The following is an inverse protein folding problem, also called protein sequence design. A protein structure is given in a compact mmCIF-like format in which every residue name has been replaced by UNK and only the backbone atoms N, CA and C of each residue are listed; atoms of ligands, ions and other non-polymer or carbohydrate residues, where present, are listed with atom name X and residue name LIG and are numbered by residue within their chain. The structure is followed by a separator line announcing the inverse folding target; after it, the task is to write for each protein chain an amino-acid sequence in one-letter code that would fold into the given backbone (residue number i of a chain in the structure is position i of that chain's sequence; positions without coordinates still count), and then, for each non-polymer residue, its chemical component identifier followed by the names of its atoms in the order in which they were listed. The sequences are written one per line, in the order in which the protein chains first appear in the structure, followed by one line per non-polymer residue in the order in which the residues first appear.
data_IF_062423053699
#
_entry.id   IF_062423053699
#
_cell.length_a   1.000
_cell.length_b   1.000
_cell.length_c   1.000
_cell.angle_alpha   90.00
_cell.angle_beta   90.00
_cell.angle_gamma   90.00
#
_symmetry.space_group_name_H-M   'P 1'
#
loop_
_entity.id
_entity.type
_entity.pdbx_description
1 polymer ?
#
# COMPACT_ATOMS: atom_id res chain seq x y z
N UNK A 1 10.32 4.63 -8.09
CA UNK A 1 11.71 5.23 -8.74
C UNK A 1 12.98 3.95 -8.33
N UNK A 2 13.96 3.46 -9.17
CA UNK A 2 14.92 2.19 -8.90
C UNK A 2 15.91 2.56 -8.31
N UNK A 3 16.32 1.91 -7.23
CA UNK A 3 17.51 2.04 -6.78
C UNK A 3 18.66 1.22 -7.71
N UNK A 4 18.83 1.70 -8.69
CA UNK A 4 19.97 0.95 -9.49
C UNK A 4 21.23 1.40 -9.03
N UNK A 5 22.40 0.80 -8.53
CA UNK A 5 23.23 1.77 -7.70
C UNK A 5 24.22 2.04 -9.31
N UNK A 6 24.20 1.32 -10.55
CA UNK A 6 24.61 1.29 -11.56
C UNK A 6 24.56 2.74 -12.76
N UNK A 7 23.27 3.31 -12.16
CA UNK A 7 23.00 4.81 -13.30
C UNK A 7 23.51 5.84 -12.16
N UNK A 8 23.87 6.79 -12.79
CA UNK A 8 24.30 7.63 -12.45
C UNK A 8 22.68 9.13 -12.52
N UNK A 9 22.04 8.50 -12.44
CA UNK A 9 20.47 9.46 -12.98
C UNK A 9 19.24 8.32 -12.20
N UNK A 10 19.69 8.61 -11.19
CA UNK A 10 18.61 7.92 -9.96
C UNK A 10 17.45 9.24 -9.78
N UNK A 11 16.39 8.65 -10.22
CA UNK A 11 15.58 10.00 -10.20
C UNK A 11 14.86 9.72 -8.72
N UNK A 12 15.00 11.12 -7.82
CA UNK A 12 14.58 11.21 -6.70
C UNK A 12 14.14 12.50 -6.30
N UNK A 13 12.70 12.66 -5.38
CA UNK A 13 12.23 14.78 -5.02
C UNK A 13 13.34 14.47 -4.11
N UNK A 14 13.56 15.68 -4.15
CA UNK A 14 14.81 16.02 -3.82
C UNK A 14 14.60 18.35 -3.53
N UNK A 15 14.48 18.46 -2.40
CA UNK A 15 14.21 19.87 -2.09
C UNK A 15 15.74 20.79 -2.51
N UNK A 16 15.06 22.19 -3.42
CA UNK A 16 15.77 22.66 -3.09
C UNK A 16 16.83 23.54 -1.90
N UNK A 17 17.76 23.64 -2.11
CA UNK A 17 19.13 23.94 -1.16
C UNK A 17 18.79 25.22 -0.25
N UNK A 18 18.84 25.51 1.31
CA UNK A 18 18.48 26.41 1.30
C UNK A 18 19.44 26.28 3.14
N UNK A 19 19.72 27.48 3.56
CA UNK A 19 20.23 27.49 4.83
C UNK A 19 19.33 27.77 5.61
N UNK A 20 18.43 27.72 5.67
CA UNK A 20 17.18 27.95 6.40
C UNK A 20 16.71 26.34 6.37
N UNK A 21 15.86 25.97 7.74
CA UNK A 21 15.65 24.90 8.20
C UNK A 21 14.26 24.76 8.49
N UNK A 22 13.76 25.61 7.16
CA UNK A 22 12.06 25.61 7.15
C UNK A 22 11.36 24.38 6.68
N UNK A 23 10.13 23.69 7.37
CA UNK A 23 9.59 22.46 6.68
C UNK A 23 9.52 21.85 5.54
N UNK A 24 10.06 21.12 5.15
CA UNK A 24 9.53 20.43 3.76
C UNK A 24 8.39 19.74 3.41
N UNK A 25 7.59 20.01 2.21
CA UNK A 25 6.36 19.06 2.38
C UNK A 25 6.70 18.34 1.02
N UNK A 26 5.82 17.12 0.81
CA UNK A 26 5.97 16.61 -0.38
C UNK A 26 3.87 15.90 -0.11
N UNK A 27 3.28 16.21 -1.26
CA UNK A 27 1.81 16.10 -1.35
C UNK A 27 1.43 15.17 -2.35
N UNK A 28 0.93 13.94 -2.01
CA UNK A 28 0.28 12.75 -3.10
C UNK A 28 -0.78 13.03 -3.19
N UNK A 29 -1.67 12.90 -3.87
CA UNK A 29 -2.95 13.03 -4.79
C UNK A 29 -3.01 11.44 -5.00
N UNK A 30 -3.75 10.67 -4.48
CA UNK A 30 -4.02 9.21 -4.87
C UNK A 30 -5.54 9.18 -6.04
N UNK A 31 -5.90 10.63 -6.35
CA UNK A 31 -6.90 10.57 -7.44
C UNK A 31 -8.02 10.12 -6.89
N UNK A 32 -8.38 9.43 -6.09
CA UNK A 32 -9.64 9.13 -5.28
C UNK A 32 -9.43 8.86 -3.80
N UNK A 33 -10.84 8.80 -2.95
CA UNK A 33 -9.91 8.48 -1.74
C UNK A 33 -9.29 6.91 -1.45
N UNK A 34 -8.97 6.30 -0.71
CA UNK A 34 -8.34 5.26 -0.84
C UNK A 34 -8.17 4.89 0.55
N UNK A 35 -7.89 3.66 0.74
CA UNK A 35 -7.86 2.88 2.47
C UNK A 35 -6.46 2.33 2.35
N UNK A 36 -5.48 2.65 3.41
CA UNK A 36 -4.31 2.29 3.49
C UNK A 36 -4.04 2.82 5.12
N UNK A 37 -2.76 1.64 5.49
CA UNK A 37 -2.36 1.87 6.92
C UNK A 37 -1.07 1.24 7.03
N UNK A 38 -0.58 1.72 5.51
CA UNK A 38 0.70 0.96 5.86
C UNK A 38 2.23 2.22 4.78
N UNK A 39 3.07 2.96 5.43
CA UNK A 39 3.82 3.60 4.56
C UNK A 39 5.45 3.21 4.32
N UNK A 40 6.29 3.06 3.49
CA UNK A 40 7.36 3.13 3.51
C UNK A 40 7.74 4.39 2.64
N UNK A 41 8.98 5.22 3.22
CA UNK A 41 9.74 5.86 2.50
C UNK A 41 11.26 5.97 2.77
N UNK A 42 12.06 5.72 1.44
CA UNK A 42 13.48 5.29 1.05
C UNK A 42 14.05 6.47 0.86
N UNK A 43 14.60 6.93 2.09
CA UNK A 43 15.45 8.11 1.95
C UNK A 43 16.64 7.73 1.60
N UNK A 44 17.57 9.23 0.60
CA UNK A 44 18.42 9.74 0.17
C UNK A 44 19.46 8.94 1.75
N UNK A 45 19.19 9.91 2.23
CA UNK A 45 20.50 9.92 3.21
C UNK A 45 19.45 9.74 5.01
N UNK A 46 19.80 9.60 5.96
CA UNK A 46 19.51 9.32 7.32
C UNK A 46 19.81 10.91 8.03
N UNK A 47 19.87 11.81 7.55
CA UNK A 47 19.78 12.75 8.09
C UNK A 47 18.09 13.70 8.64
N UNK A 48 17.39 12.91 8.52
CA UNK A 48 15.68 13.22 8.98
C UNK A 48 16.12 13.16 10.80
N UNK A 49 15.21 14.09 10.83
CA UNK A 49 15.36 14.12 12.91
C UNK A 49 13.57 13.80 12.81
N UNK A 50 12.92 14.90 12.15
CA UNK A 50 11.58 15.25 12.59
C UNK A 50 10.89 15.08 10.98
N UNK A 51 9.55 14.05 11.04
CA UNK A 51 8.60 14.37 10.00
C UNK A 51 7.57 13.73 10.89
N UNK A 52 6.09 14.15 9.67
CA UNK A 52 5.16 14.01 10.01
C UNK A 52 4.12 13.53 8.61
N UNK A 53 3.13 12.52 9.09
CA UNK A 53 2.41 12.16 7.49
C UNK A 53 1.21 12.70 8.19
N UNK A 54 0.19 13.50 6.95
CA UNK A 54 -0.97 13.81 7.52
C UNK A 54 -1.90 13.43 5.98
N UNK A 55 -3.14 13.58 6.44
CA UNK A 55 -3.96 12.59 5.43
C UNK A 55 -5.23 13.82 5.70
N UNK A 56 -5.77 14.17 4.74
CA UNK A 56 -7.34 15.07 4.10
C UNK A 56 -7.75 13.84 2.65
N UNK A 57 -9.03 14.79 2.57
CA UNK A 57 -10.36 14.61 1.49
C UNK A 57 -9.83 15.80 0.25
N UNK A 58 -9.82 16.82 0.74
CA UNK A 58 -9.00 17.98 -0.26
C UNK A 58 -7.81 18.45 -0.27
N UNK A 59 -7.42 18.86 -1.42
CA UNK A 59 -6.29 19.63 -1.42
C UNK A 59 -5.73 20.12 -0.28
N UNK A 60 -6.70 21.58 -0.25
CA UNK A 60 -6.50 22.50 0.48
C UNK A 60 -7.37 22.42 1.97
N UNK A 61 -7.81 21.41 2.40
CA UNK A 61 -8.68 21.02 3.16
C UNK A 61 -7.60 20.92 4.90
N UNK A 62 -7.55 20.59 6.00
CA UNK A 62 -7.38 20.26 7.39
C UNK A 62 -6.59 19.33 7.37
N UNK A 63 -5.63 19.34 7.11
CA UNK A 63 -4.87 17.72 7.40
C UNK A 63 -4.72 16.92 8.58
N UNK A 64 -4.58 16.24 8.86
CA UNK A 64 -4.96 15.31 10.50
C UNK A 64 -4.07 14.75 10.03
N UNK A 65 -2.93 14.86 10.86
CA UNK A 65 -1.70 13.61 11.38
C UNK A 65 -1.88 12.18 12.04
N UNK A 66 -1.31 11.30 11.35
CA UNK A 66 -1.55 10.09 11.30
C UNK A 66 -0.27 9.38 11.58
N UNK A 67 0.50 10.18 11.32
CA UNK A 67 2.21 9.25 12.25
C UNK A 67 2.76 10.82 12.14
N UNK A 68 3.58 10.90 13.48
CA UNK A 68 4.58 11.94 14.11
C UNK A 68 5.89 11.39 14.33
N UNK A 69 7.33 11.54 14.10
CA UNK A 69 8.35 11.51 14.61
C UNK A 69 8.62 12.72 14.96
N UNK A 70 9.13 13.04 16.08
CA UNK A 70 9.69 14.06 16.60
C UNK A 70 10.50 14.33 17.45
N UNK A 71 11.54 13.15 17.69
CA UNK A 71 12.33 12.80 19.05
C UNK A 71 13.53 13.46 18.70
N UNK A 72 13.88 14.06 17.48
CA UNK A 72 14.88 14.77 17.34
C UNK A 72 16.04 14.09 16.92
N UNK A 73 15.97 12.87 16.51
CA UNK A 73 17.16 11.91 16.72
C UNK A 73 17.04 11.85 15.05
N UNK A 74 18.30 11.92 14.69
CA UNK A 74 18.23 10.78 13.25
C UNK A 74 18.15 9.71 12.72
N UNK A 75 17.20 9.69 12.04
CA UNK A 75 16.65 7.81 11.39
C UNK A 75 18.18 7.40 11.08
N UNK A 76 17.70 6.15 11.96
CA UNK A 76 19.34 4.82 12.09
C UNK A 76 19.03 4.40 10.71
N UNK A 77 17.96 4.14 9.83
CA UNK A 77 18.08 3.17 8.68
C UNK A 77 17.51 4.26 7.39
N UNK A 78 18.36 4.33 6.16
CA UNK A 78 17.14 5.32 4.86
C UNK A 78 16.22 4.63 4.42
N UNK A 79 15.70 3.68 5.06
CA UNK A 79 14.17 3.34 4.75
C UNK A 79 13.43 3.32 6.26
N UNK A 80 12.17 3.96 6.47
CA UNK A 80 11.59 4.45 7.40
C UNK A 80 10.12 3.36 6.54
N UNK A 81 9.97 2.41 7.39
CA UNK A 81 8.75 1.37 7.39
C UNK A 81 7.58 1.67 8.96
N UNK A 82 6.99 2.23 8.26
CA UNK A 82 5.53 2.89 9.39
C UNK A 82 4.02 1.80 9.39
N UNK A 83 3.79 1.30 9.68
CA UNK A 83 2.47 0.67 10.10
C UNK A 83 1.73 1.14 11.06
N UNK A 84 0.69 1.96 10.51
CA UNK A 84 -0.29 2.45 11.69
C UNK A 84 -1.21 1.19 12.46
N UNK A 85 -1.74 1.72 13.64
CA UNK A 85 -2.68 0.85 14.54
C UNK A 85 -3.84 0.55 13.45
N UNK A 86 -4.45 2.01 13.06
CA UNK A 86 -5.32 1.57 12.11
C UNK A 86 -5.46 1.86 10.99
N UNK A 87 -6.26 1.56 10.08
CA UNK A 87 -6.24 1.68 8.87
C UNK A 87 -7.07 3.40 8.41
N UNK A 88 -6.49 4.12 7.88
CA UNK A 88 -7.12 5.38 7.21
C UNK A 88 -7.82 5.38 6.17
N UNK A 89 -8.70 6.10 5.74
CA UNK A 89 -9.51 6.36 4.19
C UNK A 89 -8.88 7.93 3.74
N UNK A 90 -8.21 8.64 2.83
CA UNK A 90 -8.32 10.01 2.63
C UNK A 90 -7.96 9.66 0.98
N UNK A 91 -8.20 11.26 0.43
CA UNK A 91 -7.48 11.07 -0.87
C UNK A 91 -6.37 12.01 -1.32
N UNK A 92 -5.58 12.31 -0.20
CA UNK A 92 -4.76 13.37 0.12
C UNK A 92 -3.73 12.90 1.17
N UNK A 93 -2.26 12.63 1.21
CA UNK A 93 -1.42 12.46 1.85
C UNK A 93 0.06 13.38 1.34
N UNK A 94 0.24 13.89 2.76
CA UNK A 94 1.22 14.77 3.13
C UNK A 94 2.34 14.78 3.99
N UNK A 95 3.29 14.50 3.59
CA UNK A 95 4.65 14.08 3.88
C UNK A 95 5.31 15.39 4.57
N UNK A 96 5.27 15.67 5.46
CA UNK A 96 6.31 16.96 6.33
C UNK A 96 7.05 16.82 7.01
N UNK A 97 8.62 17.04 6.57
CA UNK A 97 9.90 16.96 7.12
C UNK A 97 10.47 18.25 7.61
N UNK A 98 10.23 18.84 9.00
CA UNK A 98 10.21 19.80 9.84
C UNK A 98 11.73 19.90 10.77
N UNK A 99 12.33 18.26 10.78
CA UNK A 99 13.67 18.46 11.07
C UNK A 99 14.89 17.32 10.29
N UNK A 100 15.40 18.15 10.18
CA UNK A 100 16.76 17.44 9.33
C UNK A 100 18.16 18.30 9.76
N UNK A 101 19.15 17.41 9.52
CA UNK A 101 20.31 17.69 9.67
C UNK A 101 21.65 18.62 8.89
N UNK A 102 22.21 19.36 9.03
CA UNK A 102 22.79 19.46 8.26
C UNK A 102 24.23 19.52 8.38
N UNK A 103 25.00 18.79 7.86
CA UNK A 103 26.64 19.03 7.21
C UNK A 103 27.08 20.26 6.80
N UNK A 104 27.91 20.89 7.58
CA UNK A 104 28.79 22.30 7.00
C UNK A 104 29.31 21.96 5.77
N UNK A 105 29.08 22.41 4.40
CA UNK A 105 29.67 22.57 3.09
C UNK A 105 28.95 20.69 2.72
N UNK A 106 27.92 20.22 3.20
CA UNK A 106 27.29 19.90 2.57
C UNK A 106 25.78 20.03 2.05
N UNK A 107 25.46 19.27 0.88
CA UNK A 107 24.10 19.66 0.72
C UNK A 107 22.82 19.73 1.76
N UNK A 108 22.33 20.73 1.85
CA UNK A 108 21.27 20.84 2.90
C UNK A 108 19.48 20.84 2.58
N UNK A 109 19.13 19.45 1.72
CA UNK A 109 18.56 19.53 1.33
C UNK A 109 17.35 18.10 1.97
N UNK A 110 16.32 17.46 1.77
CA UNK A 110 15.77 16.65 1.80
C UNK A 110 15.23 15.85 0.82
N UNK A 111 15.68 14.69 0.94
CA UNK A 111 15.65 13.67 -0.51
C UNK A 111 15.35 12.50 -0.12
N UNK A 112 14.42 12.02 -1.05
CA UNK A 112 13.75 10.68 -0.94
C UNK A 112 13.58 10.32 -2.22
N UNK A 113 14.03 8.76 -2.49
CA UNK A 113 13.94 7.91 -4.01
C UNK A 113 12.53 7.36 -3.72
N UNK A 114 11.45 7.44 -2.66
CA UNK A 114 10.33 6.70 -2.70
C UNK A 114 9.49 6.69 -1.64
N UNK A 115 8.30 7.01 -1.90
CA UNK A 115 7.41 7.66 -1.01
C UNK A 115 6.11 6.30 -1.24
N UNK A 116 5.81 5.18 -0.72
CA UNK A 116 4.98 4.57 -0.95
C UNK A 116 4.02 4.31 -0.12
N UNK A 117 2.82 4.53 -0.57
CA UNK A 117 1.35 4.03 0.42
C UNK A 117 0.69 3.00 0.44
N UNK A 118 0.97 1.94 1.21
CA UNK A 118 0.29 0.67 1.02
C UNK A 118 -1.16 0.89 2.23
N UNK A 119 -1.94 0.15 1.29
CA UNK A 119 -3.27 -0.46 1.83
C UNK A 119 -3.49 -2.20 1.49
N UNK A 120 -4.65 -2.55 2.21
CA UNK A 120 -5.04 -3.42 1.94
C UNK A 120 -5.95 -3.73 0.13
N UNK A 121 -5.31 -4.44 -0.17
CA UNK A 121 -5.64 -4.51 -2.31
C UNK A 121 -7.44 -4.89 -2.09
N UNK A 122 -7.97 -4.10 -2.70
CA UNK A 122 -9.43 -4.42 -2.78
C UNK A 122 -9.93 -5.46 -3.11
N UNK A 123 -10.57 -6.13 -2.69
CA UNK A 123 -10.95 -7.83 -3.13
C UNK A 123 -11.99 -7.54 -3.48
N UNK A 124 -11.70 -7.83 -5.14
CA UNK A 124 -12.10 -7.83 -6.19
C UNK A 124 -13.30 -8.44 -6.56
N UNK A 125 -13.08 -9.94 -5.81
CA UNK A 125 -13.84 -11.29 -6.00
C UNK A 125 -15.30 -10.85 -4.99
N UNK A 126 -15.34 -10.12 -4.35
CA UNK A 126 -16.93 -9.90 -3.65
C UNK A 126 -18.06 -9.10 -4.84
N UNK A 127 -17.24 -8.38 -5.94
CA UNK A 127 -17.75 -7.90 -6.70
C UNK A 127 -17.61 -8.63 -8.09
N UNK A 128 -17.49 -9.84 -8.15
CA UNK A 128 -17.40 -10.97 -9.56
C UNK A 128 -18.63 -11.45 -9.83
N UNK A 129 -18.91 -12.12 -10.28
CA UNK A 129 -19.99 -12.93 -11.34
C UNK A 129 -19.51 -14.30 -11.30
N UNK A 130 -19.73 -14.81 -10.24
CA UNK A 130 -18.61 -16.54 -9.53
C UNK A 130 -19.69 -17.52 -10.48
N UNK A 131 -18.89 -18.64 -11.50
CA UNK A 131 -19.72 -19.69 -12.26
C UNK A 131 -18.32 -20.64 -11.91
N UNK A 132 -19.00 -21.39 -11.48
CA UNK A 132 -18.07 -23.03 -11.89
C UNK A 132 -18.71 -24.46 -12.97
N UNK A 133 -17.97 -25.36 -13.02
CA UNK A 133 -18.16 -26.23 -13.80
C UNK A 133 -19.67 -27.29 -12.64
N UNK A 134 -19.90 -26.93 -11.60
CA UNK A 134 -21.02 -27.17 -10.73
C UNK A 134 -20.82 -27.07 -9.38
N UNK A 135 -21.54 -27.61 -8.16
CA UNK A 135 -21.20 -27.99 -6.99
C UNK A 135 -21.77 -29.12 -6.48
N UNK A 136 -21.12 -29.53 -4.77
CA UNK A 136 -21.43 -30.64 -4.29
C UNK A 136 -23.10 -30.33 -3.57
N UNK A 137 -23.42 -29.33 -3.21
CA UNK A 137 -24.84 -29.13 -3.01
C UNK A 137 -25.05 -27.56 -3.31
N UNK A 138 -26.35 -27.29 -3.23
CA UNK A 138 -26.92 -25.99 -3.36
C UNK A 138 -26.20 -24.78 -2.09
N UNK A 139 -25.99 -25.41 -1.11
CA UNK A 139 -25.16 -24.86 0.05
C UNK A 139 -23.73 -24.73 -0.65
N UNK A 140 -23.37 -24.86 -1.13
CA UNK A 140 -21.70 -25.12 -1.54
C UNK A 140 -21.91 -24.57 -3.40
N UNK A 141 -22.51 -23.90 -4.06
CA UNK A 141 -22.54 -23.24 -4.94
C UNK A 141 -21.51 -22.21 -4.88
N UNK A 142 -20.83 -21.69 -6.63
CA UNK A 142 -19.87 -21.24 -7.22
C UNK A 142 -19.83 -19.25 -6.07
N UNK A 143 -20.82 -18.98 -5.73
CA UNK A 143 -20.70 -18.02 -5.49
C UNK A 143 -19.96 -17.55 -4.14
N UNK A 144 -19.86 -18.74 -3.14
CA UNK A 144 -19.69 -19.14 -1.92
C UNK A 144 -18.29 -18.71 -1.85
N UNK A 145 -17.39 -18.80 -3.21
CA UNK A 145 -15.91 -19.13 -3.06
C UNK A 145 -15.36 -17.61 -3.11
N UNK A 146 -16.77 -16.40 -3.28
CA UNK A 146 -15.86 -14.83 -3.34
C UNK A 146 -17.36 -14.05 -2.89
N UNK A 147 -18.21 -14.68 -1.56
CA UNK A 147 -18.93 -14.07 -1.30
C UNK A 147 -18.45 -12.76 0.02
N UNK A 148 -17.26 -12.78 0.38
CA UNK A 148 -16.31 -12.39 1.05
C UNK A 148 -17.21 -12.66 2.90
N UNK A 149 -17.32 -13.78 2.75
CA UNK A 149 -17.79 -14.70 4.29
C UNK A 149 -16.26 -16.30 4.17
N UNK A 150 -15.43 -16.34 5.40
CA UNK A 150 -14.20 -17.09 5.46
C UNK A 150 -15.27 -18.70 6.11
N UNK A 151 -16.30 -18.05 6.48
CA UNK A 151 -17.33 -19.33 6.86
C UNK A 151 -18.12 -20.24 5.98
N UNK A 152 -18.44 -20.08 4.68
CA UNK A 152 -18.94 -20.13 3.74
C UNK A 152 -17.45 -20.97 2.64
N UNK A 153 -17.99 -21.72 1.58
CA UNK A 153 -17.54 -22.30 0.46
C UNK A 153 -17.62 -22.53 -0.43
N UNK A 154 -17.29 -22.86 -1.35
CA UNK A 154 -17.55 -23.64 -2.86
C UNK A 154 -17.01 -25.03 -3.04
N UNK A 155 -17.43 -26.27 -3.45
CA UNK A 155 -16.97 -27.03 -2.92
C UNK A 155 -17.59 -27.85 -4.67
N UNK A 156 -16.68 -28.39 -4.86
CA UNK A 156 -16.96 -29.14 -6.57
C UNK A 156 -18.13 -30.13 -6.46
N UNK A 157 -18.27 -30.93 -7.54
CA UNK A 157 -19.26 -31.69 -7.71
C UNK A 157 -18.65 -33.13 -7.40
N UNK A 158 -18.85 -34.26 -6.96
CA UNK A 158 -18.19 -35.26 -6.32
C UNK A 158 -17.60 -36.02 -7.58
N UNK A 159 -17.13 -35.25 -8.50
CA UNK A 159 -16.63 -36.42 -9.60
C UNK A 159 -14.99 -36.43 -9.60
N UNK A 160 -14.46 -37.58 -9.93
CA UNK A 160 -12.91 -37.66 -10.20
C UNK A 160 -12.66 -36.64 -11.76
N UNK A 161 -11.66 -35.35 -11.66
CA UNK A 161 -11.11 -35.09 -12.82
C UNK A 161 -10.33 -34.06 -12.06
N UNK A 162 -10.51 -32.90 -13.38
CA UNK A 162 -10.27 -31.22 -13.26
C UNK A 162 -11.57 -30.76 -12.95
N UNK A 163 -11.52 -29.45 -11.61
CA UNK A 163 -13.02 -28.94 -11.44
C UNK A 163 -12.30 -27.10 -11.77
N UNK A 164 -13.00 -26.26 -12.27
CA UNK A 164 -12.89 -24.77 -12.77
C UNK A 164 -14.03 -23.80 -11.79
N UNK A 165 -13.63 -22.85 -11.25
CA UNK A 165 -13.97 -21.35 -10.76
C UNK A 165 -13.79 -20.55 -11.44
N UNK A 166 -14.70 -19.66 -11.97
CA UNK A 166 -14.14 -18.65 -13.21
C UNK A 166 -15.04 -17.17 -12.37
N UNK A 167 -14.14 -16.00 -12.02
CA UNK A 167 -14.68 -14.72 -11.45
C UNK A 167 -14.65 -13.98 -12.89
N UNK A 168 -15.82 -13.31 -13.10
CA UNK A 168 -16.23 -12.53 -13.96
C UNK A 168 -16.14 -11.13 -13.29
N UNK A 169 -15.38 -10.17 -13.30
CA UNK A 169 -15.23 -8.95 -13.31
C UNK A 169 -16.07 -8.05 -13.89
N UNK A 170 -16.72 -8.27 -14.73
CA UNK A 170 -17.39 -7.37 -16.12
C UNK A 170 -17.04 -6.06 -16.37
N UNK A 171 -15.56 -6.15 -16.02
CA UNK A 171 -14.69 -5.19 -17.22
C UNK A 171 -13.38 -5.35 -16.70
N UNK A 172 -12.13 -5.01 -17.86
CA UNK A 172 -10.89 -5.15 -16.98
C UNK A 172 -10.45 -4.81 -16.03
N UNK A 173 -9.71 -5.71 -15.76
CA UNK A 173 -9.02 -5.43 -13.83
C UNK A 173 -7.83 -5.60 -14.07
N UNK A 174 -6.68 -4.63 -13.35
CA UNK A 174 -4.91 -4.82 -12.86
C UNK A 174 -5.55 -5.98 -11.42
N UNK A 175 -5.06 -7.27 -11.87
CA UNK A 175 -5.25 -8.16 -10.60
C UNK A 175 -3.61 -8.29 -10.44
N UNK A 176 -2.76 -8.16 -9.57
CA UNK A 176 -1.93 -8.14 -8.64
C UNK A 176 -1.58 -9.51 -7.83
N UNK A 177 -2.54 -10.03 -7.22
CA UNK A 177 -2.68 -10.78 -6.23
C UNK A 177 -3.75 -11.90 -6.20
N UNK A 178 -3.76 -13.10 -6.48
CA UNK A 178 -4.84 -14.16 -5.71
C UNK A 178 -4.56 -14.72 -4.36
N UNK A 179 -5.53 -14.66 -3.20
CA UNK A 179 -5.41 -15.50 -2.40
C UNK A 179 -6.42 -16.08 -1.92
N UNK A 180 -6.16 -17.62 -2.42
CA UNK A 180 -6.89 -19.20 -2.08
C UNK A 180 -6.56 -19.65 -0.78
N UNK A 181 -8.49 -19.80 0.12
CA UNK A 181 -8.43 -20.29 1.45
C UNK A 181 -8.63 -21.35 1.23
N UNK A 182 -8.41 -22.93 0.98
CA UNK A 182 -8.28 -24.35 0.83
C UNK A 182 -9.01 -24.75 2.21
N UNK A 183 -10.30 -25.51 2.29
CA UNK A 183 -10.75 -26.08 3.16
C UNK A 183 -9.62 -26.93 3.96
N UNK A 184 -9.17 -28.00 2.98
CA UNK A 184 -8.46 -29.10 3.08
C UNK A 184 -6.84 -29.11 2.62
N UNK A 185 -5.69 -29.03 2.87
CA UNK A 185 -4.44 -29.00 2.19
C UNK A 185 -4.13 -29.97 1.09
N UNK A 186 -5.00 -31.34 1.31
CA UNK A 186 -4.72 -32.51 0.70
C UNK A 186 -5.61 -32.80 -0.51
N UNK A 187 -6.32 -31.69 -0.77
CA UNK A 187 -7.53 -31.51 -1.96
C UNK A 187 -7.40 -31.24 -2.86
N UNK A 188 -5.57 -30.26 -3.24
CA UNK A 188 -4.80 -30.05 -4.04
C UNK A 188 -4.41 -30.92 -5.06
N UNK A 189 -4.61 -31.66 -6.15
CA UNK A 189 -3.98 -33.06 -6.76
C UNK A 189 -2.62 -32.10 -7.30
N UNK A 190 -1.47 -32.85 -7.26
CA UNK A 190 -0.50 -32.52 -7.93
C UNK A 190 -0.38 -32.27 -9.46
#
# INVERSE_FOLDING_TARGET
VNRDAAKADQSRWATNQSSSQAARTLTVNLGTRKTFDHFVIEWERTNITNFKISVCDTEDGEYRDVYVKNDGENITSVTSDIQLDEAVTAQYVKLTVNGYTVNPGSWQSVSLYEFKILGEAENLSTAATVTADGSETAGTDASKAADGDDTTRWASPAATGSHWLKLDYGSEKTIRTAKIHWERKNEIGR
#
